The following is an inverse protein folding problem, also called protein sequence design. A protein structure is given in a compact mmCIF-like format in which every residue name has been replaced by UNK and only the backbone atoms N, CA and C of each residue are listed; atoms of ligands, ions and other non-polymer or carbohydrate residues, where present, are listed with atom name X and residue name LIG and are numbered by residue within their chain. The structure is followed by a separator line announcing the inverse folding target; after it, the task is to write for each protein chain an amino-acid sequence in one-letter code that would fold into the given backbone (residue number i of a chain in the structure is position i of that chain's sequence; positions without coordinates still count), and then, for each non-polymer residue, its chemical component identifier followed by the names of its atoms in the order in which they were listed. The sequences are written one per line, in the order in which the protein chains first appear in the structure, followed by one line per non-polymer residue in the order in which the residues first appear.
data_IF_290567196827
#
_entry.id   IF_290567196827
#
_cell.length_a   1.000
_cell.length_b   1.000
_cell.length_c   1.000
_cell.angle_alpha   90.00
_cell.angle_beta   90.00
_cell.angle_gamma   90.00
#
_symmetry.space_group_name_H-M   'P 1'
#
loop_
_entity.id
_entity.type
_entity.pdbx_description
1 polymer ?
#
# COMPACT_ATOMS: atom_id res chain seq x y z
N UNK A 1 -12.72 15.62 6.60
CA UNK A 1 -12.02 14.69 6.70
C UNK A 1 -10.94 14.10 5.74
N UNK A 2 -9.65 14.31 6.71
CA UNK A 2 -8.28 13.98 5.75
C UNK A 2 -7.78 12.46 5.93
N UNK A 3 -7.30 11.27 5.15
CA UNK A 3 -6.77 10.43 5.16
C UNK A 3 -5.73 10.01 4.65
N UNK A 4 -4.57 9.52 5.41
CA UNK A 4 -3.45 9.13 4.86
C UNK A 4 -3.20 7.83 4.65
N UNK A 5 -3.55 7.23 3.53
CA UNK A 5 -4.18 5.69 3.19
C UNK A 5 -2.48 5.04 2.98
N UNK A 6 -1.65 5.40 3.17
CA UNK A 6 -0.17 4.61 3.06
C UNK A 6 0.76 5.27 3.78
N UNK A 7 1.09 4.91 4.86
CA UNK A 7 1.61 4.86 6.50
C UNK A 7 2.12 3.73 6.56
N UNK A 8 3.82 3.59 7.14
CA UNK A 8 4.39 2.64 7.80
C UNK A 8 5.15 3.16 9.16
N UNK A 9 5.13 2.33 10.11
CA UNK A 9 5.59 1.83 11.71
C UNK A 9 6.25 0.77 11.95
N UNK A 10 7.40 1.33 12.71
CA UNK A 10 8.46 0.16 13.11
C UNK A 10 7.72 0.20 14.79
N UNK A 11 8.23 -1.46 15.34
CA UNK A 11 8.57 -1.60 16.97
C UNK A 11 9.60 -0.53 17.10
N UNK A 12 9.15 0.23 18.31
CA UNK A 12 10.64 1.64 18.54
C UNK A 12 11.57 0.78 19.03
N UNK A 13 12.06 -0.40 19.31
CA UNK A 13 13.22 -0.73 19.16
C UNK A 13 13.80 -1.18 17.82
N UNK A 14 13.63 -1.11 16.65
CA UNK A 14 13.79 -1.03 15.95
C UNK A 14 13.56 0.03 14.60
N UNK A 15 12.50 0.92 14.87
CA UNK A 15 12.06 2.00 14.02
C UNK A 15 13.48 2.62 13.49
N UNK A 16 14.49 2.99 14.30
CA UNK A 16 15.96 4.20 13.79
C UNK A 16 16.39 3.40 13.09
N UNK A 17 16.84 1.57 13.20
CA UNK A 17 17.19 1.20 12.27
C UNK A 17 16.82 0.64 11.44
N UNK A 18 15.64 0.59 10.97
CA UNK A 18 15.06 0.67 10.22
C UNK A 18 14.60 1.71 9.03
N UNK A 19 14.94 2.79 9.67
CA UNK A 19 14.80 4.25 8.63
C UNK A 19 16.06 4.48 8.07
N UNK A 20 17.26 4.65 8.84
CA UNK A 20 18.70 4.25 8.64
C UNK A 20 18.78 3.15 7.31
N UNK A 21 18.32 2.17 7.43
CA UNK A 21 18.73 1.13 6.37
C UNK A 21 17.93 1.44 5.29
N UNK A 22 16.49 1.79 5.30
CA UNK A 22 15.86 2.51 4.26
C UNK A 22 16.08 3.47 3.67
N UNK A 23 16.38 5.09 4.20
CA UNK A 23 16.56 5.80 3.80
C UNK A 23 18.12 6.04 3.33
N UNK A 24 18.53 5.23 3.81
CA UNK A 24 20.35 5.03 3.14
C UNK A 24 20.33 4.42 1.80
N UNK A 25 19.02 3.39 1.89
CA UNK A 25 19.00 2.65 0.48
C UNK A 25 18.02 3.62 -0.68
N UNK A 26 17.30 3.72 -0.51
CA UNK A 26 16.47 4.92 -1.30
C UNK A 26 17.36 6.25 -1.69
N UNK A 27 17.63 6.73 -0.56
CA UNK A 27 18.64 8.24 -0.96
C UNK A 27 17.80 9.16 -0.88
N UNK A 28 16.71 8.78 0.40
CA UNK A 28 15.72 9.75 1.11
C UNK A 28 16.02 9.85 2.66
N UNK A 29 15.35 11.55 2.82
CA UNK A 29 15.26 11.51 4.68
C UNK A 29 14.02 11.37 5.10
N UNK A 30 13.79 10.38 6.04
CA UNK A 30 12.44 10.52 6.42
C UNK A 30 11.52 11.56 7.09
N UNK A 31 10.50 12.09 7.22
CA UNK A 31 10.11 13.18 8.06
C UNK A 31 9.34 12.71 9.49
N UNK A 32 9.47 11.53 9.65
CA UNK A 32 8.75 10.99 11.02
C UNK A 32 10.03 10.19 11.69
N UNK A 33 10.34 9.91 12.91
CA UNK A 33 10.88 8.52 13.65
C UNK A 33 10.65 7.57 13.48
N UNK A 34 9.40 7.13 12.83
CA UNK A 34 9.13 5.44 11.95
C UNK A 34 8.28 4.97 13.03
N UNK A 35 8.18 5.41 14.25
CA UNK A 35 7.47 4.95 15.24
C UNK A 35 5.92 5.45 15.71
N UNK A 36 4.94 4.71 16.27
CA UNK A 36 3.61 5.02 15.69
C UNK A 36 3.47 5.80 16.82
N UNK A 37 4.30 6.69 17.61
CA UNK A 37 4.09 7.69 18.34
C UNK A 37 4.46 9.18 17.01
N UNK A 38 4.88 8.46 16.85
CA UNK A 38 5.88 9.67 15.54
C UNK A 38 5.19 9.92 14.73
N UNK A 39 3.91 8.52 13.77
CA UNK A 39 2.79 8.79 12.93
C UNK A 39 1.59 9.84 13.72
N UNK A 40 1.36 9.28 15.20
CA UNK A 40 0.50 10.50 16.17
C UNK A 40 0.77 11.80 15.80
N UNK A 41 2.11 12.36 15.90
CA UNK A 41 2.49 13.56 16.43
C UNK A 41 2.32 14.27 14.69
N UNK A 42 2.98 13.45 14.18
CA UNK A 42 2.87 13.83 12.68
C UNK A 42 0.70 14.36 11.89
N UNK A 43 0.13 13.50 12.35
CA UNK A 43 -1.18 13.04 12.22
C UNK A 43 -1.86 14.97 13.07
N UNK A 44 -1.34 15.36 14.29
CA UNK A 44 -1.87 15.62 15.08
C UNK A 44 -1.19 17.47 14.39
N UNK A 45 0.03 17.36 13.84
CA UNK A 45 0.68 18.32 13.10
C UNK A 45 0.08 19.05 12.07
N UNK A 46 0.00 18.21 11.04
CA UNK A 46 -0.89 18.28 9.19
C UNK A 46 -2.36 17.74 9.27
N UNK A 47 -2.86 17.99 10.69
CA UNK A 47 -4.39 17.74 10.52
C UNK A 47 -4.92 16.71 10.03
N UNK A 48 -4.39 15.21 10.22
CA UNK A 48 -5.02 14.63 9.42
C UNK A 48 -5.47 13.74 10.35
N UNK A 49 -7.07 13.55 9.78
CA UNK A 49 -7.80 12.28 11.07
C UNK A 49 -7.55 11.10 10.90
N UNK A 50 -7.44 10.43 10.08
CA UNK A 50 -6.94 8.79 9.69
C UNK A 50 -5.90 8.57 9.44
N UNK A 51 -5.25 7.22 9.77
CA UNK A 51 -3.92 7.10 8.80
C UNK A 51 -4.22 5.54 9.01
N UNK A 52 -3.49 5.05 7.81
CA UNK A 52 -3.31 3.28 6.99
C UNK A 52 -2.28 2.99 7.21
N UNK A 53 -1.85 2.42 8.09
CA UNK A 53 -0.77 1.64 8.96
C UNK A 53 -0.52 0.36 7.24
N UNK A 54 0.04 0.39 6.17
CA UNK A 54 0.81 -0.83 5.37
C UNK A 54 2.04 -1.45 5.68
N UNK A 55 2.15 -2.58 6.78
CA UNK A 55 3.09 -3.49 7.33
C UNK A 55 3.55 -4.22 6.30
N UNK A 56 4.80 -4.72 5.98
CA UNK A 56 5.38 -5.67 5.39
C UNK A 56 6.32 -6.83 5.78
N UNK A 57 5.85 -8.20 5.59
CA UNK A 57 6.72 -9.02 5.57
C UNK A 57 7.31 -8.73 4.66
N UNK A 58 8.84 -8.85 5.46
CA UNK A 58 9.96 -9.41 4.48
C UNK A 58 10.51 -10.84 3.97
N UNK A 59 9.71 -11.35 5.10
CA UNK A 59 10.29 -12.91 5.24
C UNK A 59 9.11 -13.12 5.77
N UNK A 60 8.49 -14.45 5.38
CA UNK A 60 7.02 -15.62 6.10
C UNK A 60 7.35 -15.48 6.91
N UNK A 61 8.18 -15.49 8.20
CA UNK A 61 8.44 -15.77 9.86
C UNK A 61 7.72 -14.53 10.19
N UNK A 62 7.62 -13.45 9.56
CA UNK A 62 7.12 -12.56 10.42
C UNK A 62 5.66 -12.52 10.14
N UNK A 63 4.68 -12.76 9.45
CA UNK A 63 3.84 -12.85 9.10
C UNK A 63 2.65 -12.77 10.39
N UNK A 64 2.85 -13.78 10.82
CA UNK A 64 1.98 -13.97 12.12
C UNK A 64 2.33 -12.47 12.94
N UNK A 65 3.46 -12.06 13.46
CA UNK A 65 3.75 -11.43 14.36
C UNK A 65 3.55 -9.93 13.97
N UNK A 66 3.86 -9.44 12.91
CA UNK A 66 3.22 -8.63 12.38
C UNK A 66 1.93 -8.46 12.33
N UNK A 67 1.06 -8.68 11.88
CA UNK A 67 -0.50 -8.98 12.23
C UNK A 67 -0.91 -9.32 13.60
N UNK A 68 -0.17 -9.82 14.45
CA UNK A 68 -0.40 -9.27 15.96
C UNK A 68 -0.53 -8.37 16.38
N UNK A 69 0.60 -7.76 15.89
CA UNK A 69 1.04 -6.49 16.05
C UNK A 69 0.37 -5.21 15.65
N UNK A 70 -0.23 -5.55 14.42
CA UNK A 70 -1.34 -4.63 13.98
C UNK A 70 -2.76 -4.54 14.15
N UNK A 71 -2.79 -5.99 14.89
CA UNK A 71 -4.86 -6.23 15.38
C UNK A 71 -4.52 -5.03 16.80
N UNK A 72 -3.23 -5.13 17.81
CA UNK A 72 -3.35 -4.10 18.77
C UNK A 72 -3.49 -2.82 18.49
N UNK A 73 -2.83 -2.34 17.19
CA UNK A 73 -3.32 -1.27 16.25
C UNK A 73 -4.91 -0.97 16.26
N UNK A 74 -5.31 -1.63 15.53
CA UNK A 74 -6.30 -1.63 15.12
C UNK A 74 -7.37 -2.03 16.55
N UNK A 75 -7.46 -2.21 17.98
CA UNK A 75 -8.16 -2.21 18.87
C UNK A 75 -8.37 -0.56 19.44
N UNK A 76 -7.25 0.19 19.34
CA UNK A 76 -6.94 1.51 19.69
C UNK A 76 -7.48 2.67 18.09
N UNK A 77 -7.66 2.12 17.23
CA UNK A 77 -8.15 2.79 15.90
C UNK A 77 -9.40 3.86 16.52
N UNK A 78 -10.24 3.36 17.01
CA UNK A 78 -11.70 4.42 17.38
C UNK A 78 -11.60 5.35 18.30
N UNK A 79 -10.10 5.24 19.16
CA UNK A 79 -9.54 6.57 19.27
C UNK A 79 -8.74 7.52 19.27
N UNK A 80 -7.79 6.68 18.48
CA UNK A 80 -6.18 7.17 17.43
C UNK A 80 -6.89 7.71 16.02
N UNK A 81 -7.40 7.08 15.62
CA UNK A 81 -7.40 7.21 14.07
C UNK A 81 -6.73 6.17 13.60
N UNK A 82 -5.73 5.75 14.16
CA UNK A 82 -4.85 4.99 13.11
C UNK A 82 -5.26 3.74 12.99
N UNK A 83 -5.30 3.27 11.97
CA UNK A 83 -5.67 1.68 11.71
C UNK A 83 -4.71 0.74 11.11
N UNK A 84 -4.81 -0.41 10.73
CA UNK A 84 -3.47 -1.31 10.10
C UNK A 84 -4.05 -2.14 9.28
N UNK A 85 -3.35 -2.49 7.97
CA UNK A 85 -3.54 -3.82 7.37
C UNK A 85 -3.07 -4.70 8.11
N UNK A 86 -3.36 -5.74 7.07
CA UNK A 86 -2.31 -7.22 7.80
C UNK A 86 -0.69 -6.60 6.91
N UNK A 87 -0.11 -8.22 6.78
CA UNK A 87 1.07 -8.23 6.41
C UNK A 87 1.12 -9.70 5.73
N UNK A 88 1.36 -10.58 4.31
CA UNK A 88 1.47 -11.55 4.02
C UNK A 88 2.35 -11.71 3.10
N UNK A 89 3.08 -13.14 3.03
CA UNK A 89 4.34 -13.19 1.97
C UNK A 89 3.83 -14.42 1.13
N UNK A 90 4.22 -14.16 0.09
CA UNK A 90 4.30 -15.45 -0.75
C UNK A 90 4.63 -16.89 -0.79
N UNK A 91 5.35 -16.89 -0.14
CA UNK A 91 6.36 -17.98 1.06
C UNK A 91 5.98 -18.50 2.14
N UNK A 92 4.73 -17.67 2.53
CA UNK A 92 3.94 -17.85 3.81
C UNK A 92 2.85 -19.16 3.74
N UNK A 93 3.66 -20.34 4.27
CA UNK A 93 2.65 -21.75 4.24
C UNK A 93 1.18 -21.73 4.14
N UNK A 94 0.85 -20.92 5.53
CA UNK A 94 -0.34 -21.04 6.17
C UNK A 94 -1.24 -20.16 5.58
N UNK A 95 -1.00 -19.22 4.44
CA UNK A 95 -1.83 -18.26 4.08
C UNK A 95 -3.05 -18.39 4.37
N UNK A 96 -3.83 -19.45 3.51
CA UNK A 96 -5.23 -19.07 3.91
C UNK A 96 -5.49 -18.86 5.28
N UNK A 97 -5.21 -19.74 5.94
CA UNK A 97 -5.33 -19.66 7.64
C UNK A 97 -5.30 -18.38 8.41
N UNK A 98 -4.29 -17.45 8.07
CA UNK A 98 -3.81 -16.57 8.30
C UNK A 98 -5.10 -15.51 7.78
N UNK A 99 -5.32 -15.42 6.17
CA UNK A 99 -6.15 -14.46 5.83
C UNK A 99 -7.58 -14.62 6.33
N UNK A 100 -8.28 -15.67 7.07
CA UNK A 100 -9.45 -16.35 7.64
C UNK A 100 -9.20 -15.72 8.91
N UNK A 101 -7.83 -15.65 9.58
CA UNK A 101 -7.77 -14.80 10.59
C UNK A 101 -7.88 -13.33 10.84
N UNK A 102 -6.63 -13.06 9.86
CA UNK A 102 -7.99 -11.42 9.55
C UNK A 102 -8.82 -10.95 9.27
N UNK A 103 -9.67 -11.73 8.18
CA UNK A 103 -11.32 -11.20 8.35
C UNK A 103 -11.53 -11.43 9.56
N UNK A 104 -11.68 -12.51 10.32
CA UNK A 104 -12.49 -12.73 11.69
C UNK A 104 -12.09 -11.78 12.78
N UNK A 105 -10.99 -11.06 12.51
CA UNK A 105 -10.20 -10.17 13.45
C UNK A 105 -10.84 -8.89 13.29
N UNK A 106 -11.41 -8.72 12.05
CA UNK A 106 -11.60 -7.38 11.72
C UNK A 106 -11.04 -6.10 10.67
N UNK A 107 -9.74 -7.02 9.97
CA UNK A 107 -8.80 -6.19 9.21
C UNK A 107 -9.82 -6.26 7.61
N UNK A 108 -9.18 -5.08 7.33
CA UNK A 108 -9.96 -4.78 5.89
C UNK A 108 -9.06 -4.73 4.51
N UNK A 109 -7.88 -5.37 5.05
CA UNK A 109 -6.90 -5.43 3.66
C UNK A 109 -5.89 -6.07 4.16
N UNK A 110 -4.74 -6.27 3.13
CA UNK A 110 -3.23 -6.88 3.39
C UNK A 110 -2.36 -5.88 2.51
N UNK A 111 -1.14 -5.48 2.74
CA UNK A 111 -0.04 -5.13 1.91
C UNK A 111 1.00 -6.46 1.30
N UNK A 112 0.87 -6.42 0.43
CA UNK A 112 2.06 -7.06 -0.12
C UNK A 112 2.91 -6.29 -1.10
N UNK A 113 4.68 -6.40 -1.08
CA UNK A 113 5.66 -5.80 -1.51
C UNK A 113 6.45 -6.60 -2.15
N UNK A 114 6.44 -6.44 -3.86
CA UNK A 114 6.55 -7.48 -4.52
C UNK A 114 8.54 -7.96 -4.41
N UNK A 115 8.75 -6.21 -4.52
CA UNK A 115 10.54 -6.26 -4.51
C UNK A 115 10.94 -6.59 -3.32
N UNK A 116 10.86 -6.12 -2.07
CA UNK A 116 11.16 -6.70 -0.88
C UNK A 116 10.63 -8.11 0.24
N UNK A 117 9.72 -8.73 -0.86
CA UNK A 117 9.49 -10.10 -1.01
C UNK A 117 10.07 -10.83 -1.99
N UNK A 118 10.82 -10.29 -2.53
CA UNK A 118 11.52 -11.41 -4.01
C UNK A 118 10.71 -12.12 -4.97
N UNK A 119 9.18 -11.40 -4.74
CA UNK A 119 8.34 -12.38 -6.09
C UNK A 119 7.96 -11.55 -6.61
N UNK A 120 7.42 -12.15 -8.04
CA UNK A 120 6.91 -11.04 -8.95
C UNK A 120 5.16 -11.28 -8.45
N UNK A 121 4.86 -9.68 -8.65
CA UNK A 121 3.22 -9.71 -8.76
C UNK A 121 2.14 -10.89 -8.92
N UNK A 122 2.52 -11.37 -10.38
CA UNK A 122 1.91 -12.32 -11.17
C UNK A 122 2.45 -13.46 -10.87
N UNK A 123 2.60 -13.63 -10.11
CA UNK A 123 3.39 -15.49 -9.90
C UNK A 123 2.40 -16.06 -9.17
N UNK A 124 1.85 -17.72 -9.37
CA UNK A 124 1.11 -18.11 -8.64
C UNK A 124 1.16 -18.19 -6.95
N UNK A 125 2.10 -17.89 -6.80
CA UNK A 125 1.81 -17.76 -5.14
C UNK A 125 1.53 -16.53 -4.75
N UNK A 126 1.55 -14.75 -5.15
CA UNK A 126 1.05 -14.41 -4.98
C UNK A 126 -0.56 -13.80 -5.75
N UNK A 127 -0.44 -14.45 -6.92
CA UNK A 127 -2.30 -14.64 -7.04
C UNK A 127 -3.02 -15.56 -6.36
N UNK A 128 -2.45 -16.41 -5.65
CA UNK A 128 -3.55 -17.17 -4.94
C UNK A 128 -3.56 -16.25 -3.38
N UNK A 129 -2.31 -16.12 -3.17
CA UNK A 129 -2.70 -14.38 -2.01
C UNK A 129 -4.29 -13.79 -2.38
N UNK A 130 -3.70 -13.06 -3.38
CA UNK A 130 -5.13 -11.88 -3.65
C UNK A 130 -6.46 -13.07 -3.94
N UNK A 131 -6.44 -13.53 -4.60
CA UNK A 131 -7.56 -14.71 -4.57
C UNK A 131 -8.28 -15.02 -3.41
N UNK A 132 -7.72 -15.44 -2.29
CA UNK A 132 -8.01 -16.28 -1.44
C UNK A 132 -8.14 -14.47 -0.48
N UNK A 133 -7.44 -13.75 -0.35
CA UNK A 133 -8.32 -12.25 0.23
C UNK A 133 -9.36 -11.52 -0.07
N UNK A 134 -9.48 -11.87 -1.56
CA UNK A 134 -10.64 -11.23 -2.61
C UNK A 134 -11.76 -11.81 -2.00
N UNK A 135 -11.55 -13.38 -1.71
CA UNK A 135 -13.32 -14.09 -1.48
C UNK A 135 -13.42 -13.80 -0.03
N UNK A 136 -12.56 -13.50 0.80
CA UNK A 136 -12.73 -13.03 2.09
C UNK A 136 -13.05 -11.46 2.34
N UNK A 137 -13.50 -10.38 1.28
CA UNK A 137 -13.62 -9.13 1.19
C UNK A 137 -12.57 -7.85 1.74
N UNK A 138 -11.26 -8.95 1.63
CA UNK A 138 -10.20 -8.06 2.42
C UNK A 138 -9.28 -7.29 1.27
N UNK A 139 -9.07 -5.99 1.28
CA UNK A 139 -8.23 -5.25 0.42
C UNK A 139 -7.03 -5.88 0.01
N UNK A 140 -6.38 -5.96 -1.31
CA UNK A 140 -4.88 -6.04 -1.13
C UNK A 140 -4.28 -5.10 -2.01
N UNK A 141 -3.45 -4.54 -1.28
CA UNK A 141 -2.64 -3.03 -1.38
C UNK A 141 -1.62 -3.81 -1.71
N UNK A 142 -1.11 -3.30 -3.24
CA UNK A 142 0.47 -3.69 -3.55
C UNK A 142 1.12 -2.32 -4.02
N UNK A 143 2.39 -2.71 -3.72
CA UNK A 143 3.43 -2.02 -4.16
C UNK A 143 3.83 -1.94 -5.86
N UNK A 144 3.26 -0.88 -6.35
CA UNK A 144 3.20 -0.94 -7.93
C UNK A 144 4.17 -0.30 -8.22
N UNK A 145 5.11 -0.38 -9.29
CA UNK A 145 6.20 0.30 -10.57
C UNK A 145 7.81 -0.05 -9.79
N UNK A 146 8.24 0.48 -10.33
CA UNK A 146 9.79 0.39 -9.50
C UNK A 146 9.95 1.35 -7.49
N UNK A 147 10.52 0.11 -7.47
CA UNK A 147 11.19 0.52 -5.82
C UNK A 147 12.59 1.13 -5.75
N UNK A 148 12.59 2.52 -5.44
CA UNK A 148 13.68 3.33 -5.40
C UNK A 148 14.67 2.77 -4.76
N UNK A 149 14.63 1.81 -3.71
CA UNK A 149 15.69 1.15 -2.92
C UNK A 149 16.58 -0.39 -3.74
N UNK A 150 15.65 -0.99 -4.74
CA UNK A 150 15.54 -1.88 -5.59
C UNK A 150 15.81 -2.22 -6.56
N UNK A 151 17.11 -2.49 -7.64
CA UNK A 151 17.36 -2.44 -8.59
C UNK A 151 16.78 -3.52 -9.37
N UNK A 152 16.65 -3.59 -11.10
CA UNK A 152 15.43 -4.10 -11.97
C UNK A 152 16.19 -5.41 -11.66
N UNK A 153 15.27 -6.39 -11.48
CA UNK A 153 14.09 -6.71 -12.34
C UNK A 153 12.91 -5.88 -11.16
N UNK A 154 12.10 -5.50 -11.80
CA UNK A 154 10.68 -4.62 -11.09
C UNK A 154 9.93 -5.66 -11.29
N UNK A 155 9.69 -6.30 -9.89
CA UNK A 155 8.46 -6.95 -9.36
C UNK A 155 7.06 -6.93 -9.47
N UNK A 156 6.51 -5.49 -9.58
CA UNK A 156 5.05 -5.23 -10.15
C UNK A 156 5.29 -3.74 -11.06
N UNK A 157 5.01 -4.65 -12.36
CA UNK A 157 4.77 -3.69 -13.21
C UNK A 157 3.19 -3.38 -13.66
N UNK A 158 3.30 -2.56 -14.36
CA UNK A 158 1.73 -2.40 -14.83
C UNK A 158 1.39 -3.51 -15.68
N UNK A 159 2.18 -4.13 -16.52
CA UNK A 159 1.59 -5.48 -16.98
C UNK A 159 1.22 -6.52 -16.44
N UNK A 160 2.35 -6.96 -15.35
CA UNK A 160 1.57 -7.47 -14.34
C UNK A 160 0.54 -6.87 -13.28
N UNK A 161 0.16 -5.93 -13.00
CA UNK A 161 -0.84 -5.49 -12.57
C UNK A 161 -2.22 -5.67 -13.21
N UNK A 162 -2.27 -5.99 -14.98
CA UNK A 162 -3.18 -5.65 -15.88
C UNK A 162 -3.44 -7.47 -15.94
N UNK A 163 -2.27 -7.91 -16.21
CA UNK A 163 -2.53 -9.94 -15.95
C UNK A 163 -3.05 -10.21 -15.16
N UNK A 164 -3.32 -9.77 -13.71
CA UNK A 164 -3.92 -9.98 -12.34
C UNK A 164 -5.56 -9.24 -12.33
N UNK A 165 -5.60 -8.30 -12.83
CA UNK A 165 -6.98 -7.93 -13.27
C UNK A 165 -7.50 -8.87 -14.08
N UNK A 166 -7.08 -9.50 -14.92
CA UNK A 166 -7.44 -9.80 -16.60
C UNK A 166 -7.55 -11.33 -15.90
N UNK A 167 -6.97 -11.92 -14.75
CA UNK A 167 -7.17 -13.48 -14.41
C UNK A 167 -7.87 -13.55 -13.27
N UNK A 168 -8.34 -12.40 -12.08
CA UNK A 168 -8.57 -12.61 -11.22
C UNK A 168 -9.92 -11.73 -10.94
N UNK A 169 -10.04 -11.20 -11.73
CA UNK A 169 -10.81 -9.95 -11.68
C UNK A 169 -11.96 -9.18 -10.21
N UNK A 170 -10.46 -8.87 -9.73
CA UNK A 170 -10.42 -8.22 -7.99
C UNK A 170 -11.74 -6.91 -8.01
N UNK A 171 -12.35 -6.78 -7.20
CA UNK A 171 -12.92 -5.78 -6.79
C UNK A 171 -12.55 -4.78 -5.37
N UNK A 172 -11.55 -5.76 -5.04
CA UNK A 172 -10.70 -5.08 -3.29
C UNK A 172 -8.85 -5.08 -3.69
N UNK A 173 -8.73 -4.50 -4.98
CA UNK A 173 -7.40 -4.80 -5.44
C UNK A 173 -6.92 -3.05 -5.23
N UNK A 174 -5.84 -2.57 -4.90
CA UNK A 174 -5.25 -1.31 -4.30
C UNK A 174 -3.64 -1.39 -4.98
N UNK A 175 -4.04 -0.21 -5.90
CA UNK A 175 -2.36 -0.13 -6.50
C UNK A 175 -1.58 0.62 -5.96
N UNK A 176 -0.37 0.89 -5.24
CA UNK A 176 0.22 2.06 -4.95
C UNK A 176 0.97 2.79 -5.74
N UNK A 177 0.86 4.02 -5.49
CA UNK A 177 2.18 4.89 -6.09
C UNK A 177 1.39 5.46 -7.80
N UNK A 178 -0.02 5.28 -7.74
CA UNK A 178 -0.40 5.84 -9.07
C UNK A 178 -0.34 4.61 -9.89
N UNK A 179 -0.34 3.36 -9.13
CA UNK A 179 0.26 2.04 -10.15
C UNK A 179 0.74 1.67 -10.71
N UNK A 180 2.02 2.50 -10.51
CA UNK A 180 3.30 2.34 -10.85
C UNK A 180 3.92 3.16 -10.86
N UNK A 181 4.71 3.60 -10.09
CA UNK A 181 5.94 4.68 -9.94
C UNK A 181 6.93 4.49 -10.57
N UNK A 182 7.03 5.86 -11.59
CA UNK A 182 8.08 5.77 -12.72
C UNK A 182 7.65 4.68 -14.05
N UNK A 183 6.25 4.53 -13.62
CA UNK A 183 5.91 3.50 -14.86
C UNK A 183 4.39 4.33 -15.46
N UNK A 184 4.51 5.11 -15.04
CA UNK A 184 2.48 5.92 -15.28
C UNK A 184 2.46 6.15 -16.97
N UNK A 185 3.36 5.99 -17.61
CA UNK A 185 2.95 6.02 -19.12
C UNK A 185 2.26 4.41 -19.46
N UNK A 186 3.01 3.73 -18.84
CA UNK A 186 2.21 2.50 -19.09
C UNK A 186 1.34 1.69 -17.93
N UNK A 187 0.80 2.80 -17.29
CA UNK A 187 -0.78 2.72 -16.15
C UNK A 187 -1.50 3.01 -17.52
N UNK A 188 -1.85 3.74 -18.56
CA UNK A 188 -2.63 4.71 -18.59
C UNK A 188 -3.34 3.79 -19.82
N UNK A 189 -4.75 3.58 -19.61
CA UNK A 189 -5.27 2.38 -20.76
C UNK A 189 -4.96 0.92 -20.46
N UNK A 190 -4.26 0.99 -19.79
CA UNK A 190 -4.00 -0.84 -18.97
C UNK A 190 -4.43 -1.19 -17.72
N UNK A 191 -4.85 -0.25 -16.81
CA UNK A 191 -5.76 0.06 -15.20
C UNK A 191 -6.82 0.71 -15.37
N UNK A 192 -7.67 0.53 -16.66
CA UNK A 192 -9.15 1.46 -16.93
C UNK A 192 -10.30 0.21 -16.07
N UNK A 193 -10.11 -0.39 -15.23
CA UNK A 193 -10.65 -1.00 -14.57
C UNK A 193 -11.35 0.28 -13.47
N UNK A 194 -12.98 -0.24 -13.23
CA UNK A 194 -13.23 0.98 -12.29
C UNK A 194 -13.59 0.12 -10.64
N UNK A 195 -13.23 -1.26 -10.59
CA UNK A 195 -13.11 -1.99 -9.71
C UNK A 195 -11.27 -1.97 -8.84
N UNK A 196 -10.30 -1.07 -9.47
CA UNK A 196 -9.24 -1.09 -9.38
C UNK A 196 -8.86 -0.06 -8.65
N UNK A 197 -8.42 0.43 -7.30
CA UNK A 197 -8.10 1.77 -6.66
C UNK A 197 -6.86 2.14 -6.62
N UNK A 198 -6.32 3.72 -6.43
CA UNK A 198 -4.91 4.00 -6.44
C UNK A 198 -4.59 4.32 -5.42
N UNK A 199 -3.67 4.40 -4.95
CA UNK A 199 -3.29 5.40 -3.51
C UNK A 199 -2.11 6.58 -4.76
N UNK A 200 -2.07 7.81 -4.44
CA UNK A 200 -1.07 8.55 -4.55
C UNK A 200 -0.26 9.08 -3.71
N UNK A 201 0.23 8.06 -2.58
CA UNK A 201 1.49 8.21 -2.19
C UNK A 201 3.01 8.40 -2.93
N UNK A 202 3.90 8.84 -2.36
CA UNK A 202 4.96 8.60 -2.89
C UNK A 202 4.90 9.48 -4.67
N UNK A 203 3.86 9.90 -5.05
CA UNK A 203 3.64 10.04 -6.52
C UNK A 203 3.37 11.66 -6.84
N UNK A 204 3.31 12.31 -6.43
CA UNK A 204 2.72 13.91 -6.36
C UNK A 204 3.60 15.01 -6.55
N UNK A 205 4.97 14.57 -5.90
CA UNK A 205 6.31 15.57 -6.52
C UNK A 205 6.95 14.77 -7.56
N UNK A 206 6.97 14.09 -8.20
CA UNK A 206 7.47 13.40 -9.20
C UNK A 206 6.92 13.08 -10.37
N UNK A 207 5.35 12.87 -10.34
CA UNK A 207 4.90 12.59 -11.84
C UNK A 207 4.67 13.89 -12.39
N UNK A 208 4.71 13.77 -13.73
CA UNK A 208 4.34 15.48 -14.64
C UNK A 208 2.64 15.85 -14.47
N UNK A 209 2.53 17.35 -14.67
CA UNK A 209 1.55 17.43 -14.43
C UNK A 209 0.59 16.83 -15.61
N UNK A 210 1.23 16.72 -16.75
CA UNK A 210 0.30 16.03 -18.24
C UNK A 210 0.04 14.40 -17.79
N UNK A 211 1.13 13.65 -17.32
CA UNK A 211 1.24 12.46 -16.81
C UNK A 211 -0.46 12.41 -15.72
N UNK A 212 -0.43 13.46 -14.85
CA UNK A 212 -1.48 13.42 -13.59
C UNK A 212 -2.73 13.88 -14.23
N UNK A 213 -2.96 14.57 -15.39
CA UNK A 213 -4.16 14.98 -15.84
C UNK A 213 -4.63 14.30 -16.57
N UNK A 214 -3.36 13.28 -17.61
CA UNK A 214 -4.38 12.52 -18.29
C UNK A 214 -5.08 10.60 -17.60
N UNK A 215 -3.72 10.45 -16.22
CA UNK A 215 -4.35 9.23 -15.18
C UNK A 215 -5.23 9.59 -14.98
N UNK A 216 -5.61 10.67 -14.42
CA UNK A 216 -6.73 11.12 -13.38
C UNK A 216 -7.99 12.09 -14.05
N UNK A 217 -8.07 12.36 -14.95
CA UNK A 217 -8.62 13.11 -15.62
C UNK A 217 -9.15 14.56 -15.08
N UNK A 218 -7.95 14.38 -13.96
CA UNK A 218 -8.52 16.17 -13.56
C UNK A 218 -7.73 17.17 -14.47
N UNK A 219 -8.17 18.02 -14.79
CA UNK A 219 -8.03 19.46 -15.23
C UNK A 219 -7.52 20.11 -14.32
N UNK A 220 -6.68 21.19 -14.44
CA UNK A 220 -5.54 22.08 -13.67
C UNK A 220 -7.10 23.38 -13.25
N UNK A 221 -7.85 23.77 -14.37
CA UNK A 221 -9.04 24.50 -13.86
C UNK A 221 -9.59 24.10 -13.21
N UNK A 222 -10.50 22.28 -13.15
CA UNK A 222 -10.87 21.74 -12.11
C UNK A 222 -10.74 21.96 -10.61
N UNK A 223 -8.85 21.97 -10.22
CA UNK A 223 -8.70 22.46 -8.45
C UNK A 223 -8.62 23.19 -8.39
N UNK A 224 -8.94 24.55 -9.32
CA UNK A 224 -8.65 26.43 -8.79
C UNK A 224 -10.03 26.90 -8.85
N UNK A 225 -11.24 26.18 -8.81
CA UNK A 225 -12.74 26.60 -8.94
C UNK A 225 -13.51 26.60 -7.37
N UNK A 226 -12.83 25.67 -6.43
CA UNK A 226 -13.28 25.97 -5.10
C UNK A 226 -14.43 25.20 -4.74
N UNK A 227 -14.46 24.18 -5.75
CA UNK A 227 -15.78 23.38 -5.88
C UNK A 227 -14.85 22.15 -4.96
N UNK A 228 -15.99 21.65 -3.89
CA UNK A 228 -15.45 20.36 -3.14
C UNK A 228 -16.12 19.18 -4.25
N UNK A 229 -14.60 18.25 -4.55
CA UNK A 229 -15.17 17.20 -5.04
C UNK A 229 -15.51 16.10 -4.21
N UNK A 230 -16.83 16.25 -4.60
CA UNK A 230 -17.41 14.92 -4.08
C UNK A 230 -16.85 13.63 -4.61
N UNK A 231 -16.69 12.82 -3.98
CA UNK A 231 -16.17 11.80 -4.50
C UNK A 231 -17.50 10.89 -3.76
N UNK A 232 -18.48 10.26 -5.06
CA UNK A 232 -19.54 8.85 -4.86
C UNK A 232 -18.67 7.88 -5.01
#
# INVERSE_FOLDING_TARGET
MLIDFHTHTFPDKIAASALDQLGTRAGISPHTDGTYQGLRDAMARDGVDVSVVLPVATNPSQVEKINRRALQINETAPDTGIYSFGAMHPDYPDYKQELHWLADNGFKGIKLHSDYQLHFADDDATMHIIDEAESLGLYTTLHAGIDIGYPSPVHCTPQMSRRIIDTLHPTHMILAHTGGWKQWDDVIGLLDDPNVFFDISFSLDVITQEQFDRDFGIKPDDLNNGEEIEFE
#
